data_IF_288044253900
#
_entry.id   IF_288044253900
#
_cell.length_a   1.000
_cell.length_b   1.000
_cell.length_c   1.000
_cell.angle_alpha   90.00
_cell.angle_beta   90.00
_cell.angle_gamma   90.00
#
_symmetry.space_group_name_H-M   'P 1'
#
loop_
_entity.id
_entity.type
_entity.pdbx_description
1 polymer ?
#
# COMPACT_ATOMS: atom_id res chain seq x y z
N UNK A 1 18.92 -3.35 18.04
CA UNK A 1 17.88 -2.76 17.50
C UNK A 1 17.30 -3.15 16.00
N UNK A 2 16.55 -4.74 16.35
CA UNK A 2 16.13 -4.69 15.59
C UNK A 2 14.89 -6.18 16.36
N UNK A 3 13.65 -5.34 15.91
CA UNK A 3 12.30 -6.49 16.22
C UNK A 3 11.11 -5.80 16.08
N UNK A 4 11.23 -4.45 16.55
CA UNK A 4 10.22 -3.39 16.01
C UNK A 4 10.45 -3.26 14.74
N UNK A 5 9.15 -2.99 13.91
CA UNK A 5 8.97 -3.15 12.28
C UNK A 5 8.41 -4.50 12.07
N UNK A 6 8.73 -5.36 12.77
CA UNK A 6 8.08 -7.34 12.98
C UNK A 6 6.51 -6.66 13.68
N UNK A 7 6.63 -6.42 14.97
CA UNK A 7 5.92 -6.54 15.35
C UNK A 7 4.59 -5.53 14.88
N UNK A 8 5.20 -4.12 14.31
CA UNK A 8 3.79 -3.41 14.13
C UNK A 8 3.38 -3.69 12.84
N UNK A 9 4.32 -4.15 11.96
CA UNK A 9 3.97 -4.94 10.82
C UNK A 9 2.50 -6.36 11.32
N UNK A 10 3.20 -6.88 12.70
CA UNK A 10 1.90 -8.18 12.81
C UNK A 10 0.67 -7.07 13.65
N UNK A 11 0.76 -6.17 14.28
CA UNK A 11 -0.24 -4.97 14.57
C UNK A 11 -0.81 -4.94 13.18
N UNK A 12 -0.83 -4.25 12.74
CA UNK A 12 -0.68 -3.95 10.98
C UNK A 12 -2.13 -4.70 10.87
N UNK A 13 -1.30 -6.09 10.42
CA UNK A 13 -2.36 -7.08 10.31
C UNK A 13 -3.20 -7.44 10.73
N UNK A 14 -2.87 -7.40 12.07
CA UNK A 14 -4.80 -7.92 13.21
C UNK A 14 -5.40 -6.47 12.92
N UNK A 15 -5.35 -5.29 12.86
CA UNK A 15 -5.87 -3.78 12.73
C UNK A 15 -6.46 -3.88 11.13
N UNK A 16 -5.60 -4.61 10.36
CA UNK A 16 -6.42 -4.94 8.76
C UNK A 16 -7.51 -5.28 8.88
N UNK A 17 -6.97 -6.95 9.28
CA UNK A 17 -8.16 -8.28 9.43
C UNK A 17 -9.32 -7.75 10.67
N UNK A 18 -9.30 -6.81 11.05
CA UNK A 18 -10.46 -6.50 11.92
C UNK A 18 -11.27 -5.74 11.08
N UNK A 19 -10.62 -4.70 10.44
CA UNK A 19 -11.26 -3.77 9.69
C UNK A 19 -11.92 -4.26 8.53
N UNK A 20 -11.98 -5.16 8.00
CA UNK A 20 -12.77 -5.79 6.86
C UNK A 20 -13.26 -6.76 7.25
N UNK A 21 -13.21 -7.84 8.95
CA UNK A 21 -13.87 -8.24 8.87
C UNK A 21 -13.67 -10.16 8.39
N UNK A 22 -12.45 -9.89 8.22
CA UNK A 22 -11.49 -11.25 7.78
C UNK A 22 -10.90 -11.84 9.13
N UNK A 23 -11.05 -13.18 8.81
CA UNK A 23 -10.21 -13.93 10.01
C UNK A 23 -8.73 -14.52 9.97
N UNK A 24 -8.21 -15.31 10.65
CA UNK A 24 -6.41 -15.42 10.31
C UNK A 24 -6.48 -16.31 9.07
N UNK A 25 -7.35 -16.60 8.91
CA UNK A 25 -7.46 -17.76 7.40
C UNK A 25 -6.99 -16.90 6.23
N UNK A 26 -7.21 -15.57 6.35
CA UNK A 26 -7.33 -14.46 5.62
C UNK A 26 -5.31 -14.73 5.30
N UNK A 27 -4.98 -14.74 4.06
CA UNK A 27 -3.36 -14.45 3.98
C UNK A 27 -3.30 -12.93 3.91
N UNK A 28 -2.10 -12.60 4.68
CA UNK A 28 -1.63 -11.35 4.90
C UNK A 28 -0.19 -11.14 4.52
N UNK A 29 0.00 -9.47 4.05
CA UNK A 29 1.08 -9.00 3.99
C UNK A 29 1.27 -7.98 4.01
N UNK A 30 1.88 -7.12 5.10
CA UNK A 30 2.55 -5.97 5.26
C UNK A 30 3.57 -5.54 4.63
N UNK A 31 3.50 -3.79 4.00
CA UNK A 31 4.98 -3.42 3.83
C UNK A 31 4.65 -1.68 4.21
N UNK A 32 5.84 -1.62 4.81
CA UNK A 32 5.85 -0.09 5.30
C UNK A 32 6.21 0.95 4.10
N UNK A 33 5.70 1.83 3.64
CA UNK A 33 5.66 2.71 2.44
C UNK A 33 5.13 3.78 2.84
N UNK A 34 5.66 4.74 2.25
CA UNK A 34 5.69 6.40 2.73
C UNK A 34 4.53 7.03 1.65
N UNK A 35 3.48 7.39 2.56
CA UNK A 35 2.65 8.77 1.56
C UNK A 35 3.18 9.80 1.19
N UNK A 36 2.76 9.57 -0.19
CA UNK A 36 3.30 10.96 -0.73
C UNK A 36 2.71 12.32 -0.07
N UNK A 37 1.33 12.63 -0.44
CA UNK A 37 0.46 13.68 0.52
C UNK A 37 -0.76 12.92 1.52
N UNK A 38 -1.40 14.08 1.99
CA UNK A 38 -0.09 14.98 2.49
C UNK A 38 0.99 14.64 3.67
N UNK A 39 1.73 15.38 4.04
CA UNK A 39 2.31 15.12 5.04
C UNK A 39 3.88 13.85 4.70
N UNK A 40 4.20 13.38 3.98
CA UNK A 40 5.07 12.31 4.07
C UNK A 40 5.27 11.29 5.33
N UNK A 41 4.23 10.70 5.52
CA UNK A 41 4.62 10.08 6.51
C UNK A 41 4.20 8.70 6.29
N UNK A 42 5.44 7.51 7.60
CA UNK A 42 5.51 5.94 6.54
C UNK A 42 3.74 5.60 7.40
N UNK A 43 3.34 4.31 6.49
CA UNK A 43 1.91 4.04 6.67
C UNK A 43 2.60 2.30 6.56
N UNK A 44 1.63 1.46 7.14
CA UNK A 44 2.14 -0.11 6.61
C UNK A 44 0.39 0.13 5.29
N UNK A 45 1.17 -0.40 4.38
CA UNK A 45 -0.33 -1.24 3.27
C UNK A 45 0.01 -2.36 3.58
N UNK A 46 -1.08 -3.39 3.92
CA UNK A 46 -1.56 -4.35 4.30
C UNK A 46 -2.57 -4.47 2.60
N UNK A 47 -2.16 -6.01 2.41
CA UNK A 47 -2.68 -6.99 1.31
C UNK A 47 -2.92 -8.12 2.27
N UNK A 48 -4.99 -8.07 2.06
CA UNK A 48 -5.39 -9.38 2.40
C UNK A 48 -5.97 -9.93 1.36
N UNK A 49 -6.44 -11.35 1.30
CA UNK A 49 -6.62 -12.43 0.33
C UNK A 49 -7.52 -13.65 1.30
N UNK A 50 -8.51 -13.66 0.68
CA UNK A 50 -9.45 -14.89 0.91
C UNK A 50 -10.32 -15.15 -0.14
N UNK A 51 -9.97 -16.63 -0.91
CA UNK A 51 -10.21 -16.82 -1.84
C UNK A 51 -10.14 -16.26 -3.20
N UNK A 52 -11.22 -15.82 -3.38
CA UNK A 52 -11.29 -15.22 -4.82
C UNK A 52 -11.45 -13.11 -4.03
N UNK A 53 -11.63 -13.13 -3.24
CA UNK A 53 -11.22 -11.71 -2.66
C UNK A 53 -10.63 -11.54 -1.75
N UNK A 54 -10.01 -10.20 -2.18
CA UNK A 54 -8.74 -9.38 -1.67
C UNK A 54 -9.53 -8.04 -1.19
N UNK A 55 -8.21 -7.41 -0.28
CA UNK A 55 -8.12 -5.99 -0.16
C UNK A 55 -6.79 -5.58 0.44
N UNK A 56 -6.86 -4.03 0.64
CA UNK A 56 -5.90 -3.47 0.21
C UNK A 56 -6.31 -2.51 1.63
N UNK A 57 -5.53 -2.69 2.47
CA UNK A 57 -5.60 -1.89 4.02
C UNK A 57 -4.45 -0.41 4.19
N UNK A 58 -4.38 0.36 4.46
CA UNK A 58 -3.79 1.49 4.56
C UNK A 58 -3.85 1.81 6.09
N UNK A 59 -2.41 1.33 6.89
CA UNK A 59 -2.59 1.46 8.54
C UNK A 59 -1.35 2.47 9.11
N UNK A 60 -1.38 2.86 10.10
CA UNK A 60 -0.75 4.18 10.52
C UNK A 60 0.41 2.92 11.16
N UNK A 61 1.54 3.82 10.73
CA UNK A 61 3.52 2.89 11.37
C UNK A 61 3.78 2.91 12.40
N UNK A 62 2.57 2.81 13.25
CA UNK A 62 2.76 2.18 14.77
C UNK A 62 1.36 0.87 14.98
N UNK A 63 0.61 0.23 13.76
CA UNK A 63 0.07 -0.35 13.51
C UNK A 63 -2.03 -0.23 14.15
N UNK A 64 -1.63 0.99 14.51
CA UNK A 64 -2.96 1.13 15.33
C UNK A 64 -4.29 1.47 14.66
N UNK A 65 -4.39 2.78 13.78
CA UNK A 65 -5.05 3.27 12.98
C UNK A 65 -5.23 3.05 11.16
N UNK A 66 -6.85 2.38 11.54
CA UNK A 66 -6.93 2.35 9.83
C UNK A 66 -7.16 3.85 9.07
N UNK A 67 -6.75 3.95 7.53
CA UNK A 67 -6.52 5.47 7.62
C UNK A 67 -7.54 5.31 6.01
N UNK A 68 -7.55 4.13 5.43
CA UNK A 68 -8.16 3.42 3.88
C UNK A 68 -8.48 2.00 3.72
N UNK A 69 -9.34 1.84 3.62
CA UNK A 69 -9.85 0.40 3.19
C UNK A 69 -9.95 0.51 1.83
N UNK A 70 -9.75 -0.94 0.82
CA UNK A 70 -9.67 -1.28 -0.71
C UNK A 70 -10.42 -2.27 -0.75
N UNK A 71 -11.47 -2.54 -1.53
CA UNK A 71 -11.46 -4.19 -1.79
C UNK A 71 -10.80 -4.35 -3.40
N UNK A 72 -10.15 -5.18 -3.79
CA UNK A 72 -9.37 -6.06 -4.78
C UNK A 72 -10.27 -7.33 -5.11
N UNK A 73 -10.87 -7.01 -6.26
CA UNK A 73 -12.00 -7.90 -6.90
C UNK A 73 -10.93 -8.50 -7.62
N UNK A 74 -9.62 -8.74 -7.81
CA UNK A 74 -8.59 -9.59 -8.71
C UNK A 74 -7.93 -10.37 -7.55
N UNK A 75 -8.34 -10.26 -6.15
CA UNK A 75 -7.63 -11.32 -5.02
C UNK A 75 -6.68 -10.60 -4.98
N UNK A 76 -5.90 -9.99 -4.17
CA UNK A 76 -4.81 -8.77 -3.66
C UNK A 76 -3.68 -9.29 -3.89
N UNK A 77 -3.35 -10.63 -4.49
CA UNK A 77 -2.16 -11.46 -4.68
C UNK A 77 -1.52 -11.27 -5.58
N UNK A 78 -2.08 -10.32 -6.23
CA UNK A 78 -2.01 -10.03 -8.03
C UNK A 78 -0.95 -8.94 -8.40
N UNK A 79 -0.95 -7.97 -6.95
CA UNK A 79 -0.12 -6.67 -7.02
C UNK A 79 1.22 -6.92 -5.78
N UNK A 80 1.33 -7.16 -5.20
CA UNK A 80 2.57 -7.22 -3.97
C UNK A 80 3.83 -8.37 -4.11
N UNK A 81 3.44 -9.19 -5.33
CA UNK A 81 4.31 -10.85 -5.55
C UNK A 81 5.41 -10.10 -6.10
N UNK A 82 6.96 -10.03 -5.62
CA UNK A 82 7.59 -9.24 -6.42
C UNK A 82 7.85 -8.51 -7.20
N UNK A 83 7.75 -7.02 -6.01
CA UNK A 83 7.93 -6.01 -6.58
C UNK A 83 9.65 -5.44 -6.15
N UNK A 84 10.51 -5.54 -6.55
CA UNK A 84 11.49 -4.94 -6.18
C UNK A 84 11.74 -3.67 -6.01
N UNK A 85 10.65 -2.80 -6.50
CA UNK A 85 10.52 -0.88 -6.72
C UNK A 85 10.50 -0.60 -4.95
N UNK A 86 10.61 0.61 -4.65
CA UNK A 86 9.92 1.27 -2.93
C UNK A 86 8.59 1.48 -3.91
N UNK A 87 7.79 0.97 -2.95
CA UNK A 87 6.04 1.15 -3.36
C UNK A 87 5.32 2.36 -2.24
N UNK A 88 5.25 3.63 -3.02
CA UNK A 88 4.68 4.46 -2.26
C UNK A 88 3.15 4.85 -2.18
N UNK A 89 2.35 5.09 -1.39
CA UNK A 89 1.34 5.36 -1.25
C UNK A 89 0.53 6.87 -1.52
N UNK A 90 -0.32 7.23 -2.81
CA UNK A 90 -0.56 8.17 -2.94
C UNK A 90 -2.38 8.15 -3.39
N UNK A 91 -2.65 8.17 -1.60
CA UNK A 91 -4.47 8.32 -1.78
C UNK A 91 -4.69 9.88 -2.63
N UNK A 92 -5.24 9.56 -4.03
CA UNK A 92 -5.62 10.77 -4.75
C UNK A 92 -5.77 10.59 -6.25
N UNK A 93 -5.78 11.55 -6.95
CA UNK A 93 -6.09 11.75 -8.18
C UNK A 93 -4.60 11.17 -9.11
N UNK A 94 -3.78 10.60 -8.84
CA UNK A 94 -2.51 10.30 -9.18
C UNK A 94 -3.03 8.76 -9.37
N UNK A 95 -3.52 7.86 -9.13
CA UNK A 95 -4.11 6.53 -8.65
C UNK A 95 -5.05 6.27 -9.23
N UNK A 96 -5.66 6.04 -10.62
CA UNK A 96 -6.74 5.62 -10.86
C UNK A 96 -8.03 5.12 -10.28
N UNK A 97 -7.25 4.08 -8.84
CA UNK A 97 -7.96 4.00 -7.62
C UNK A 97 -7.36 4.03 -6.48
N UNK A 98 -7.79 4.72 -5.61
CA UNK A 98 -6.95 5.62 -4.32
C UNK A 98 -6.67 3.99 -3.69
N UNK A 99 -6.30 2.89 -4.12
CA UNK A 99 -6.05 1.43 -3.71
C UNK A 99 -5.11 0.82 -3.75
N UNK A 100 -4.52 1.39 -5.06
CA UNK A 100 -3.15 0.42 -5.36
C UNK A 100 -1.73 1.48 -4.86
N UNK A 101 -0.90 0.86 -4.27
CA UNK A 101 0.71 1.63 -4.26
C UNK A 101 1.22 1.74 -5.66
N UNK A 102 1.92 3.04 -5.82
CA UNK A 102 2.24 3.54 -6.69
C UNK A 102 3.63 3.13 -6.38
N UNK A 103 4.17 2.62 -7.60
CA UNK A 103 5.89 2.33 -7.22
C UNK A 103 6.41 3.40 -8.18
N UNK A 104 7.79 3.66 -7.62
CA UNK A 104 8.96 4.37 -7.91
C UNK A 104 9.57 3.97 -8.50
N UNK A 105 10.01 4.16 -10.18
CA UNK A 105 10.69 3.64 -11.23
C UNK A 105 11.73 4.76 -11.35
N UNK A 106 12.36 4.84 -12.48
CA UNK A 106 13.60 5.44 -13.58
C UNK A 106 13.03 5.27 -14.94
N UNK A 107 12.99 6.70 -15.76
CA UNK A 107 12.78 6.39 -16.78
C UNK A 107 13.47 7.44 -17.92
N UNK A 108 14.46 7.55 -18.20
CA UNK A 108 15.62 8.02 -18.81
C UNK A 108 16.07 8.96 -17.47
N UNK A 109 16.68 8.34 -16.27
CA UNK A 109 17.64 8.90 -14.89
C UNK A 109 16.36 9.52 -14.73
N UNK A 110 15.70 9.52 -14.78
CA UNK A 110 14.15 10.90 -13.93
C UNK A 110 13.37 9.90 -13.26
N UNK A 111 13.34 10.18 -11.66
CA UNK A 111 12.19 9.41 -10.99
C UNK A 111 10.76 9.47 -11.37
N UNK A 112 9.96 8.41 -11.77
CA UNK A 112 8.52 8.39 -12.23
C UNK A 112 8.07 7.78 -11.16
N UNK A 113 6.85 7.84 -11.51
CA UNK A 113 5.55 7.20 -10.49
C UNK A 113 5.01 5.59 -11.61
N UNK A 114 4.49 4.98 -11.42
CA UNK A 114 4.10 3.78 -12.18
C UNK A 114 3.09 2.91 -11.14
N UNK A 115 1.91 2.77 -12.05
CA UNK A 115 0.63 2.39 -11.38
C UNK A 115 1.03 0.63 -11.08
N UNK A 116 0.12 -0.31 -10.81
CA UNK A 116 0.29 -1.47 -10.07
C UNK A 116 0.49 -2.64 -11.48
N UNK A 117 0.44 -1.57 -12.45
CA UNK A 117 0.38 -2.74 -14.25
C UNK A 117 1.60 -2.13 -14.71
N UNK A 118 2.53 -1.08 -14.16
CA UNK A 118 4.05 -0.90 -14.40
C UNK A 118 3.47 0.54 -15.60
N UNK A 119 2.53 1.20 -15.63
CA UNK A 119 2.53 2.14 -16.79
C UNK A 119 2.62 3.48 -15.62
N UNK A 120 3.47 3.98 -16.30
CA UNK A 120 3.75 5.54 -15.88
C UNK A 120 2.70 6.22 -15.82
N UNK A 121 2.26 7.35 -14.54
CA UNK A 121 1.17 7.92 -14.65
C UNK A 121 1.58 9.50 -14.86
N UNK A 122 0.53 10.23 -15.66
CA UNK A 122 0.94 11.43 -15.81
C UNK A 122 1.49 12.41 -14.92
N UNK A 123 2.57 13.31 -15.03
CA UNK A 123 2.96 13.96 -14.32
C UNK A 123 2.02 14.62 -13.68
N UNK A 124 2.08 14.58 -12.63
CA UNK A 124 0.95 15.10 -10.94
C UNK A 124 1.26 16.79 -11.48
N UNK A 125 -0.13 17.64 -10.94
CA UNK A 125 0.19 18.96 -10.30
C UNK A 125 1.54 19.00 -9.29
N UNK A 126 2.14 19.97 -9.89
CA UNK A 126 3.72 19.59 -8.72
C UNK A 126 3.34 20.73 -7.95
N UNK A 127 2.92 20.33 -6.38
CA UNK A 127 2.62 21.20 -5.76
C UNK A 127 3.82 21.53 -5.14
N UNK A 128 4.34 23.20 -5.24
CA UNK A 128 5.45 23.98 -4.98
C UNK A 128 6.39 23.38 -4.02
N UNK A 129 7.76 22.84 -3.62
CA UNK A 129 8.76 22.44 -2.74
C UNK A 129 9.17 23.28 -2.17
#
# INVERSE_FOLDING_TARGET
MRDSGSAESARAVETARASVGVGPDAEAAARLVMRLEPGREPYFLVGLSLGDRGWVVAVSSDGTAVRQVAEDPAGARSWWVDVPEELVWAPGTWSRSPLYPLRRGTDGGRAVLLDHLGRRLPPGPVGPG
#
